data_IF_834940604646
#
_entry.id   IF_834940604646
#
_cell.length_a   1.000
_cell.length_b   1.000
_cell.length_c   1.000
_cell.angle_alpha   90.00
_cell.angle_beta   90.00
_cell.angle_gamma   90.00
#
_symmetry.space_group_name_H-M   'P 1'
#
loop_
_entity.id
_entity.type
_entity.pdbx_description
1 polymer ?
#
# COMPACT_ATOMS: atom_id res chain seq x y z
N UNK A 1 -0.05 -22.97 21.54
CA UNK A 1 0.02 -22.88 19.94
C UNK A 1 0.31 -21.71 19.28
N UNK A 2 1.01 -20.94 18.96
CA UNK A 2 1.14 -19.93 18.43
C UNK A 2 0.09 -20.07 17.18
N UNK A 3 -0.73 -19.13 16.97
CA UNK A 3 -1.46 -19.11 15.98
C UNK A 3 -0.47 -18.72 14.88
N UNK A 4 -0.76 -19.65 13.48
CA UNK A 4 -0.42 -19.16 12.52
C UNK A 4 -0.55 -17.57 11.74
N UNK A 5 0.06 -16.70 11.29
CA UNK A 5 0.00 -15.29 10.84
C UNK A 5 -0.94 -15.71 9.82
N UNK A 6 -2.40 -14.82 10.31
CA UNK A 6 -3.52 -14.38 9.43
C UNK A 6 -2.53 -13.93 8.13
N UNK A 7 -3.29 -14.26 6.90
CA UNK A 7 -3.51 -14.95 5.71
C UNK A 7 -3.83 -14.01 4.96
N UNK A 8 -3.77 -12.90 3.83
CA UNK A 8 -4.49 -12.14 2.90
C UNK A 8 -5.43 -12.93 2.14
N UNK A 9 -6.78 -12.30 2.25
CA UNK A 9 -7.54 -13.28 1.37
C UNK A 9 -8.53 -12.39 0.25
N UNK A 10 -8.05 -11.11 0.48
CA UNK A 10 -8.54 -10.48 -0.68
C UNK A 10 -7.71 -9.31 -0.82
N UNK A 11 -7.50 -8.35 -1.98
CA UNK A 11 -6.79 -7.59 -2.14
C UNK A 11 -7.25 -6.67 -3.19
N UNK A 12 -6.93 -5.32 -3.07
CA UNK A 12 -6.91 -4.04 -4.04
C UNK A 12 -5.54 -3.08 -3.79
N UNK A 13 -5.16 -3.20 -4.95
CA UNK A 13 -3.65 -2.74 -4.95
C UNK A 13 -3.66 -1.38 -6.14
N UNK A 14 -2.12 -0.76 -6.41
CA UNK A 14 -2.04 0.12 -7.35
C UNK A 14 -0.81 -0.32 -7.96
N UNK A 15 -0.30 -0.49 -9.07
CA UNK A 15 0.77 -0.42 -9.85
C UNK A 15 0.91 0.37 -10.78
N UNK A 16 2.40 0.51 -10.72
CA UNK A 16 2.88 2.25 -11.57
C UNK A 16 2.23 3.19 -11.77
N UNK A 17 2.26 3.99 -13.08
CA UNK A 17 1.74 5.16 -13.14
C UNK A 17 2.58 6.46 -13.00
N UNK A 18 2.42 7.55 -13.07
CA UNK A 18 3.17 8.55 -12.85
C UNK A 18 3.30 8.93 -11.18
N UNK A 19 3.71 8.76 -10.77
CA UNK A 19 4.28 8.76 -9.29
C UNK A 19 6.02 9.04 -8.74
N UNK A 20 6.26 9.96 -7.28
CA UNK A 20 7.64 10.26 -7.68
C UNK A 20 8.00 8.91 -6.89
N UNK A 21 9.14 8.66 -7.15
CA UNK A 21 9.73 7.46 -5.96
C UNK A 21 9.60 7.32 -5.04
N UNK A 22 9.54 8.24 -4.19
CA UNK A 22 8.51 7.53 -2.84
C UNK A 22 7.58 7.39 -2.57
N UNK A 23 6.81 8.07 -3.43
CA UNK A 23 5.50 7.59 -3.91
C UNK A 23 5.52 6.44 -4.01
N UNK A 24 6.27 5.90 -5.20
CA UNK A 24 6.53 4.44 -5.46
C UNK A 24 6.22 3.83 -4.65
N UNK A 25 7.28 3.94 -3.81
CA UNK A 25 8.18 2.91 -2.65
C UNK A 25 6.91 2.59 -1.65
N UNK A 26 6.65 4.07 -1.24
CA UNK A 26 5.90 3.78 0.21
C UNK A 26 4.31 3.71 -0.57
N UNK A 27 3.66 3.54 -1.47
CA UNK A 27 2.76 3.02 -2.12
C UNK A 27 1.91 1.93 -1.43
N UNK A 28 1.06 1.40 0.06
CA UNK A 28 0.48 0.40 0.16
C UNK A 28 -0.62 0.01 -0.66
N UNK A 29 -1.12 -1.07 -0.48
CA UNK A 29 -2.46 -2.07 -1.13
C UNK A 29 -3.43 -0.49 -0.67
N UNK A 30 -4.30 -0.84 -1.63
CA UNK A 30 -5.67 0.09 -0.87
C UNK A 30 -6.62 -0.34 0.28
N UNK A 31 -6.60 -1.95 -0.35
CA UNK A 31 -7.39 -2.46 1.16
C UNK A 31 -6.99 -3.60 0.91
N UNK A 32 -6.63 -4.36 2.08
CA UNK A 32 -6.03 -5.82 2.28
C UNK A 32 -6.92 -6.30 3.32
N UNK A 33 -7.75 -7.60 3.34
CA UNK A 33 -8.49 -8.08 3.89
C UNK A 33 -7.91 -9.74 4.26
N UNK A 34 -7.93 -9.72 5.96
CA UNK A 34 -6.84 -10.74 6.26
C UNK A 34 -8.08 -11.67 6.93
N UNK A 35 -7.37 -13.59 6.71
CA UNK A 35 -8.71 -14.63 7.17
C UNK A 35 -8.76 -14.52 8.70
N UNK A 36 -8.08 -13.78 9.21
CA UNK A 36 -8.97 -13.55 10.70
C UNK A 36 -9.97 -12.24 10.61
N UNK A 37 -10.34 -11.79 9.51
CA UNK A 37 -11.23 -10.26 9.15
C UNK A 37 -10.70 -9.41 9.64
N UNK A 38 -9.31 -9.17 10.01
CA UNK A 38 -8.84 -7.73 9.90
C UNK A 38 -8.65 -7.05 8.68
N UNK A 39 -9.06 -6.00 8.26
CA UNK A 39 -9.00 -5.22 7.33
C UNK A 39 -7.93 -3.97 7.44
N UNK A 40 -7.32 -4.09 6.35
CA UNK A 40 -6.26 -2.61 6.69
C UNK A 40 -6.72 -1.92 5.24
N UNK A 41 -6.89 -0.53 5.08
CA UNK A 41 -6.70 0.49 4.67
C UNK A 41 -6.12 1.43 4.33
N UNK A 42 -5.22 1.62 3.15
CA UNK A 42 -4.14 2.42 3.01
C UNK A 42 -2.71 2.39 4.11
N UNK A 43 -2.53 0.96 4.33
CA UNK A 43 -1.47 0.92 5.75
C UNK A 43 -2.18 2.28 6.68
N UNK A 44 -3.11 2.41 7.05
CA UNK A 44 -3.42 4.11 7.66
C UNK A 44 -3.97 3.36 8.43
N UNK A 45 -5.47 2.76 8.64
CA UNK A 45 -7.13 2.30 9.42
C UNK A 45 -7.02 1.23 9.18
N UNK A 46 -7.50 0.50 10.07
CA UNK A 46 -8.21 -0.78 10.47
C UNK A 46 -10.02 -0.71 10.45
N UNK A 47 -10.10 -2.18 10.41
CA UNK A 47 -11.52 -2.63 11.06
C UNK A 47 -11.71 -4.03 10.90
N UNK A 48 -12.43 -4.78 11.68
CA UNK A 48 -12.52 -5.56 11.84
C UNK A 48 -13.71 -6.00 11.50
N UNK A 49 -13.89 -7.19 10.37
CA UNK A 49 -14.83 -7.73 9.85
C UNK A 49 -15.10 -9.20 10.74
N UNK A 50 -16.83 -9.66 10.77
CA UNK A 50 -16.96 -10.59 11.15
C UNK A 50 -16.48 -12.16 9.87
N UNK A 51 -16.48 -13.32 10.62
CA UNK A 51 -16.25 -14.41 9.38
C UNK A 51 -17.52 -14.27 8.90
N UNK A 52 -18.63 -14.34 8.48
CA UNK A 52 -19.61 -13.78 7.60
C UNK A 52 -19.46 -12.79 6.75
N UNK A 53 -19.45 -11.99 7.14
CA UNK A 53 -18.69 -10.97 6.13
C UNK A 53 -17.18 -10.95 5.53
N UNK A 54 -16.43 -11.58 6.01
CA UNK A 54 -14.91 -11.86 5.67
C UNK A 54 -15.25 -12.86 4.02
N UNK A 55 -16.19 -14.15 4.20
CA UNK A 55 -17.07 -15.43 3.43
C UNK A 55 -17.33 -14.62 2.28
N UNK A 56 -18.39 -13.61 2.74
CA UNK A 56 -19.11 -13.22 1.65
C UNK A 56 -18.25 -12.35 0.50
N UNK A 57 -16.86 -11.60 1.23
CA UNK A 57 -16.41 -10.63 0.41
C UNK A 57 -15.47 -11.95 -0.23
N UNK A 58 -15.13 -12.70 0.35
CA UNK A 58 -13.81 -13.79 0.07
C UNK A 58 -14.89 -14.89 -1.58
N UNK A 59 -16.11 -14.74 -1.52
CA UNK A 59 -16.88 -15.57 -2.19
C UNK A 59 -16.83 -14.57 -3.64
N UNK A 60 -17.60 -13.15 -2.88
CA UNK A 60 -17.91 -12.11 -4.50
C UNK A 60 -16.52 -12.41 -5.06
N UNK A 61 -15.59 -11.83 -4.89
CA UNK A 61 -14.38 -11.59 -5.15
C UNK A 61 -13.53 -12.50 -6.03
N UNK A 62 -14.14 -14.10 -5.74
CA UNK A 62 -13.91 -15.39 -6.21
C UNK A 62 -14.48 -15.17 -7.71
N UNK A 63 -16.16 -14.91 -7.75
CA UNK A 63 -17.05 -15.09 -8.40
C UNK A 63 -17.10 -13.67 -10.07
N UNK A 64 -16.39 -12.66 -9.04
CA UNK A 64 -15.23 -11.83 -10.09
C UNK A 64 -14.58 -11.84 -10.56
N UNK A 65 -13.27 -12.50 -10.57
CA UNK A 65 -12.31 -12.61 -10.92
C UNK A 65 -11.94 -13.84 -11.35
N UNK A 66 -12.89 -14.60 -11.18
CA UNK A 66 -12.36 -16.29 -11.58
C UNK A 66 -13.19 -16.17 -13.22
N UNK A 67 -12.23 -16.92 -13.95
CA UNK A 67 -12.03 -16.55 -15.71
C UNK A 67 -11.36 -15.37 -16.23
N UNK A 68 -11.11 -14.68 -15.25
CA UNK A 68 -10.65 -13.30 -15.65
C UNK A 68 -8.92 -13.46 -16.17
N UNK A 69 -8.43 -13.23 -17.34
CA UNK A 69 -6.85 -13.24 -17.81
C UNK A 69 -6.24 -12.17 -16.60
N UNK A 70 -4.80 -12.80 -16.38
CA UNK A 70 -3.97 -12.12 -15.25
C UNK A 70 -4.29 -10.67 -15.66
N UNK A 71 -4.13 -9.99 -16.64
CA UNK A 71 -3.89 -8.87 -17.40
C UNK A 71 -4.82 -8.58 -17.93
N UNK A 72 -6.30 -7.56 -17.99
CA UNK A 72 -7.53 -7.53 -18.37
C UNK A 72 -7.42 -6.68 -19.50
N UNK A 73 -7.91 -6.75 -20.50
CA UNK A 73 -7.68 -5.73 -21.57
C UNK A 73 -9.11 -4.91 -21.31
N UNK A 74 -9.25 -3.70 -21.79
CA UNK A 74 -10.65 -3.22 -22.24
C UNK A 74 -11.15 -3.56 -24.08
N UNK A 75 -12.64 -2.94 -23.88
CA UNK A 75 -12.83 -3.53 -25.04
C UNK A 75 -11.90 -2.47 -26.00
N UNK A 76 -11.72 -2.89 -27.69
CA UNK A 76 -10.77 -2.24 -28.43
C UNK A 76 -11.06 -0.58 -28.77
N UNK A 77 -12.40 -0.56 -28.75
CA UNK A 77 -13.29 1.11 -28.77
C UNK A 77 -12.60 2.22 -27.82
N UNK A 78 -12.45 0.94 -26.31
CA UNK A 78 -11.54 2.09 -25.21
C UNK A 78 -10.82 3.25 -25.69
N UNK A 79 -10.65 4.49 -24.95
CA UNK A 79 -10.13 5.56 -25.36
C UNK A 79 -8.10 5.13 -24.20
N UNK A 80 -7.40 5.47 -24.98
CA UNK A 80 -6.23 5.43 -24.66
C UNK A 80 -5.81 6.08 -23.06
N UNK A 81 -5.67 5.49 -22.09
CA UNK A 81 -5.31 6.67 -20.78
C UNK A 81 -3.87 5.99 -20.58
N UNK A 82 -3.13 7.00 -20.69
CA UNK A 82 -1.68 7.42 -20.36
C UNK A 82 -1.43 7.73 -18.57
N UNK A 83 -0.61 7.27 -17.86
CA UNK A 83 -0.26 7.29 -16.49
C UNK A 83 -0.52 7.41 -15.33
N UNK A 84 -1.98 6.95 -16.00
CA UNK A 84 -2.70 6.08 -14.36
C UNK A 84 -2.16 5.11 -14.24
N UNK A 85 -1.95 4.31 -12.45
CA UNK A 85 -1.91 3.48 -12.09
C UNK A 85 -2.79 2.21 -12.74
N UNK A 86 -2.06 0.96 -12.93
CA UNK A 86 -2.81 -0.02 -13.28
C UNK A 86 -3.42 -0.51 -11.64
N UNK A 87 -4.80 -0.70 -11.47
CA UNK A 87 -5.62 -1.67 -10.51
C UNK A 87 -5.32 -2.53 -10.72
N UNK A 88 -4.98 -3.54 -9.21
CA UNK A 88 -4.27 -4.84 -8.96
C UNK A 88 -5.94 -5.28 -8.03
N UNK A 89 -6.69 -6.13 -8.59
CA UNK A 89 -7.49 -7.01 -7.79
C UNK A 89 -7.51 -8.14 -7.19
N UNK A 90 -7.56 -8.97 -6.18
CA UNK A 90 -6.68 -9.83 -5.60
C UNK A 90 -7.43 -10.46 -4.75
N UNK A 91 -8.03 -12.28 -5.24
CA UNK A 91 -8.73 -12.73 -3.99
C UNK A 91 -7.84 -14.16 -3.53
N UNK A 92 -7.68 -14.88 -2.63
CA UNK A 92 -6.99 -16.46 -2.85
C UNK A 92 -7.91 -17.08 -3.01
N UNK A 93 -7.49 -18.30 -3.87
CA UNK A 93 -8.41 -19.24 -4.50
C UNK A 93 -8.46 -19.97 -3.61
N UNK A 94 -9.12 -21.29 -4.60
CA UNK A 94 -9.42 -22.57 -3.04
C UNK A 94 -7.99 -23.27 -3.08
N UNK A 95 -7.12 -23.07 -4.05
CA UNK A 95 -5.57 -23.75 -4.13
C UNK A 95 -4.96 -23.07 -2.89
N UNK A 96 -5.36 -22.24 -2.71
CA UNK A 96 -4.65 -21.45 -1.43
C UNK A 96 -3.82 -20.26 -2.10
N UNK A 97 -3.55 -19.74 -3.18
CA UNK A 97 -3.26 -18.91 -3.75
C UNK A 97 -3.61 -17.68 -4.50
N UNK A 98 -2.98 -16.62 -4.30
CA UNK A 98 -3.88 -15.19 -4.53
C UNK A 98 -3.89 -15.63 -6.22
N UNK A 99 -4.99 -15.45 -6.86
CA UNK A 99 -5.70 -14.86 -7.91
C UNK A 99 -5.65 -13.64 -8.10
N UNK A 100 -4.83 -12.70 -8.88
CA UNK A 100 -5.00 -11.53 -8.99
C UNK A 100 -5.08 -11.15 -10.62
N UNK A 101 -5.59 -10.03 -10.64
CA UNK A 101 -6.17 -9.42 -11.83
C UNK A 101 -5.84 -8.13 -12.21
N UNK A 102 -4.57 -7.57 -13.31
CA UNK A 102 -3.89 -6.38 -13.68
C UNK A 102 -5.36 -6.18 -14.31
N UNK A 103 -5.68 -4.48 -14.52
CA UNK A 103 -6.78 -3.77 -15.24
C UNK A 103 -6.44 -2.33 -15.16
N UNK A 104 -5.86 -1.91 -16.55
CA UNK A 104 -5.27 -0.69 -16.71
C UNK A 104 -6.63 0.29 -17.05
N UNK A 105 -6.36 1.55 -16.34
CA UNK A 105 -7.18 2.55 -16.42
C UNK A 105 -8.57 2.20 -15.84
N UNK A 106 -8.85 1.17 -15.10
CA UNK A 106 -10.26 0.79 -14.76
C UNK A 106 -11.15 2.06 -14.67
N UNK A 107 -10.98 2.83 -13.75
CA UNK A 107 -11.69 4.19 -12.96
C UNK A 107 -11.58 4.88 -14.50
N UNK A 108 -11.25 4.82 -15.31
CA UNK A 108 -11.26 5.77 -16.46
C UNK A 108 -12.17 5.57 -17.63
N UNK A 109 -12.12 4.05 -17.39
CA UNK A 109 -12.66 2.74 -18.71
C UNK A 109 -13.43 2.14 -18.44
N UNK A 110 -14.00 2.05 -17.80
CA UNK A 110 -14.72 1.01 -16.45
C UNK A 110 -16.18 0.31 -17.36
N UNK A 111 -16.22 1.41 -17.84
CA UNK A 111 -17.07 0.87 -19.03
C UNK A 111 -17.07 0.12 -20.30
N UNK A 112 -15.84 -0.16 -20.57
CA UNK A 112 -15.23 -0.83 -21.70
C UNK A 112 -14.65 -2.33 -21.11
N UNK A 113 -14.87 -2.42 -19.91
CA UNK A 113 -14.75 -3.92 -19.35
C UNK A 113 -16.15 -4.60 -18.86
N UNK A 114 -15.93 -5.75 -18.62
CA UNK A 114 -16.96 -6.76 -18.26
C UNK A 114 -17.19 -6.20 -16.87
N UNK A 115 -18.59 -6.16 -16.29
CA UNK A 115 -18.86 -5.53 -15.36
C UNK A 115 -17.91 -5.57 -14.03
N UNK A 116 -17.76 -7.27 -13.87
CA UNK A 116 -17.43 -8.05 -12.79
C UNK A 116 -15.96 -7.10 -12.25
N UNK A 117 -15.44 -6.28 -12.79
CA UNK A 117 -13.98 -5.93 -13.06
C UNK A 117 -14.31 -4.56 -11.91
N UNK A 118 -15.18 -3.85 -12.05
CA UNK A 118 -15.70 -2.14 -11.79
C UNK A 118 -16.49 -3.01 -10.42
N UNK A 119 -17.09 -3.99 -10.47
CA UNK A 119 -18.15 -4.28 -9.22
C UNK A 119 -17.26 -5.09 -8.13
N UNK A 120 -15.77 -5.17 -8.46
CA UNK A 120 -15.24 -6.01 -7.56
C UNK A 120 -14.09 -5.02 -6.71
N UNK A 121 -14.03 -3.96 -8.01
CA UNK A 121 -12.97 -2.86 -7.10
C UNK A 121 -14.20 -2.06 -5.86
N UNK A 122 -15.74 -1.20 -6.44
CA UNK A 122 -16.73 -0.98 -5.46
C UNK A 122 -16.45 -1.98 -4.32
N UNK A 123 -16.87 -3.22 -4.65
CA UNK A 123 -16.93 -3.99 -3.76
C UNK A 123 -15.70 -3.32 -2.31
N UNK A 124 -14.37 -3.27 -3.16
CA UNK A 124 -13.16 -2.88 -1.77
C UNK A 124 -13.04 -1.86 -2.01
N UNK A 125 -13.62 -0.75 -2.24
CA UNK A 125 -13.65 0.35 -2.20
C UNK A 125 -14.57 0.91 -1.11
N UNK A 126 -15.38 0.34 -0.99
CA UNK A 126 -16.44 0.20 0.17
C UNK A 126 -16.03 0.02 1.56
N UNK A 127 -15.25 -0.97 1.31
CA UNK A 127 -14.19 -1.43 2.71
C UNK A 127 -13.13 0.02 2.82
N UNK A 128 -12.70 0.11 2.13
CA UNK A 128 -11.84 2.09 1.85
C UNK A 128 -12.74 2.52 2.72
N UNK A 129 -13.78 3.01 2.42
CA UNK A 129 -14.65 4.18 2.97
C UNK A 129 -15.07 3.50 4.37
N UNK A 130 -15.56 2.23 4.43
CA UNK A 130 -15.84 2.10 6.16
C UNK A 130 -14.99 1.88 6.68
N UNK A 131 -13.62 1.79 6.50
CA UNK A 131 -12.34 1.63 7.16
C UNK A 131 -12.07 3.32 7.85
N UNK A 132 -12.28 4.34 6.76
CA UNK A 132 -12.03 5.31 6.78
C UNK A 132 -13.05 6.53 8.10
N UNK A 133 -14.35 5.34 7.72
CA UNK A 133 -15.51 6.46 8.57
C UNK A 133 -15.51 5.73 10.46
N UNK A 134 -15.26 4.77 10.46
CA UNK A 134 -15.68 3.88 11.42
C UNK A 134 -14.16 2.88 12.53
N UNK A 135 -13.36 2.86 11.29
CA UNK A 135 -12.08 1.92 11.50
C UNK A 135 -11.10 3.17 12.85
N UNK A 136 -10.25 2.30 13.53
CA UNK A 136 -9.09 3.02 14.21
C UNK A 136 -7.96 3.09 13.18
N UNK A 137 -6.94 3.66 13.72
CA UNK A 137 -5.71 3.97 13.16
C UNK A 137 -5.10 2.65 13.33
N UNK A 138 -4.26 2.13 12.11
CA UNK A 138 -3.39 0.94 11.81
C UNK A 138 -2.21 1.61 12.01
N UNK A 139 -1.40 0.57 13.45
CA UNK A 139 -0.24 0.45 13.88
C UNK A 139 0.75 -0.59 13.56
N UNK A 140 1.42 -0.73 12.69
CA UNK A 140 2.28 -2.10 12.20
C UNK A 140 3.29 -1.89 13.41
N UNK A 141 3.92 -3.51 13.28
CA UNK A 141 4.97 -3.68 14.42
C UNK A 141 6.20 -3.55 13.01
N UNK A 142 6.16 -2.75 12.15
CA UNK A 142 7.58 -2.98 11.00
C UNK A 142 6.69 -1.31 10.37
N UNK A 143 8.31 -0.86 10.06
CA UNK A 143 7.40 0.33 8.42
C UNK A 143 8.93 0.35 7.82
N UNK A 144 7.64 0.60 6.09
CA UNK A 144 8.81 0.72 5.61
C UNK A 144 9.37 2.42 5.76
N UNK A 145 11.08 2.86 5.23
CA UNK A 145 11.44 4.04 5.55
C UNK A 145 12.03 4.17 4.27
N UNK A 146 11.69 5.35 3.56
CA UNK A 146 12.18 6.01 2.32
C UNK A 146 13.21 7.36 2.61
N UNK A 147 14.04 7.41 2.02
CA UNK A 147 15.09 8.73 2.29
C UNK A 147 15.51 9.14 0.64
N UNK A 148 14.90 10.08 0.70
CA UNK A 148 15.42 10.91 -0.60
C UNK A 148 16.27 11.89 -0.12
N UNK A 149 17.28 12.13 -1.09
CA UNK A 149 18.18 13.19 -1.23
C UNK A 149 17.57 14.46 -1.27
N UNK A 150 17.94 15.12 -0.31
CA UNK A 150 17.84 17.06 -0.54
C UNK A 150 18.98 17.95 -1.13
N UNK A 151 18.76 18.91 -2.01
CA UNK A 151 20.12 19.32 -2.66
C UNK A 151 20.38 20.59 -1.99
N UNK A 152 19.22 20.86 -0.84
CA UNK A 152 19.29 22.35 -0.21
C UNK A 152 18.58 22.17 1.20
N UNK A 153 19.42 22.69 2.49
CA UNK A 153 18.55 22.87 3.59
C UNK A 153 17.69 24.14 3.43
N UNK A 154 15.94 24.15 2.84
CA UNK A 154 15.59 24.96 3.00
C UNK A 154 14.68 24.64 4.47
N UNK A 155 15.58 25.10 5.42
CA UNK A 155 15.06 25.01 6.94
C UNK A 155 16.22 24.38 7.83
N UNK A 156 16.28 23.93 9.21
CA UNK A 156 16.98 23.47 10.01
C UNK A 156 16.89 22.11 9.88
N UNK A 157 17.80 21.31 9.03
CA UNK A 157 17.91 19.69 9.55
C UNK A 157 18.10 19.37 10.67
N UNK A 158 16.96 18.26 11.24
CA UNK A 158 17.00 17.62 12.51
C UNK A 158 18.60 16.22 12.48
N UNK A 159 18.82 16.46 13.64
CA UNK A 159 19.80 15.19 13.30
C UNK A 159 19.58 14.07 12.77
N UNK A 160 19.56 13.10 12.54
CA UNK A 160 19.65 11.65 12.16
C UNK A 160 19.01 10.62 13.10
N UNK A 161 18.14 10.12 13.22
CA UNK A 161 16.76 9.12 14.19
C UNK A 161 17.54 8.36 14.30
N UNK A 162 18.17 8.12 15.91
CA UNK A 162 19.43 7.33 16.54
C UNK A 162 19.08 6.11 16.87
N UNK A 163 19.83 5.12 16.20
CA UNK A 163 19.94 3.60 16.11
C UNK A 163 18.97 3.08 14.61
N UNK A 164 18.49 4.26 13.81
CA UNK A 164 18.41 4.22 12.23
C UNK A 164 19.61 4.23 11.70
N UNK A 165 19.68 3.55 10.72
CA UNK A 165 20.93 3.00 9.64
C UNK A 165 20.59 4.02 8.57
N UNK A 166 22.11 4.87 8.73
CA UNK A 166 22.31 6.09 7.54
C UNK A 166 22.16 5.34 6.06
N UNK A 167 21.79 5.83 4.97
CA UNK A 167 22.04 5.37 3.64
C UNK A 167 23.60 5.95 3.50
N UNK A 168 23.91 4.97 2.86
CA UNK A 168 25.63 5.06 2.72
C UNK A 168 25.81 4.89 0.81
N UNK A 169 26.48 5.91 0.38
CA UNK A 169 26.87 6.29 -1.09
C UNK A 169 26.04 6.93 -1.50
N UNK A 170 25.96 7.16 -2.89
CA UNK A 170 24.64 7.69 -3.86
C UNK A 170 23.68 6.94 -3.70
N UNK A 171 22.23 7.92 -3.33
CA UNK A 171 21.10 7.56 -3.66
C UNK A 171 20.44 7.80 -5.30
N UNK A 172 20.36 7.24 -5.78
CA UNK A 172 19.30 7.41 -6.44
C UNK A 172 18.12 6.41 -7.25
N UNK A 173 17.22 6.11 -6.87
CA UNK A 173 15.76 7.70 -7.32
C UNK A 173 16.06 8.12 -5.40
N UNK A 174 15.98 6.69 -4.22
CA UNK A 174 15.55 7.04 -3.56
C UNK A 174 16.20 5.78 -2.79
N UNK A 175 16.56 5.57 -1.24
CA UNK A 175 16.99 4.60 -0.26
C UNK A 175 16.20 4.27 0.47
N UNK A 176 16.02 2.70 0.42
CA UNK A 176 14.43 2.25 1.41
C UNK A 176 14.97 1.19 2.18
N UNK A 177 14.27 1.17 3.34
CA UNK A 177 14.82 -0.32 4.02
C UNK A 177 13.46 -0.15 5.17
N UNK A 178 13.52 -1.18 5.36
CA UNK A 178 12.22 -1.95 6.27
C UNK A 178 12.70 -2.27 8.10
N UNK A 179 12.22 -1.97 8.44
CA UNK A 179 12.85 -1.54 9.97
C UNK A 179 11.72 -2.02 10.51
N UNK A 180 12.23 -2.69 12.25
CA UNK A 180 11.57 -2.90 13.10
C UNK A 180 11.89 -2.34 14.45
N UNK A 181 11.45 -2.96 15.57
CA UNK A 181 12.06 -2.85 16.86
C UNK A 181 11.96 -1.50 17.47
N UNK A 182 13.02 -1.06 18.30
CA UNK A 182 13.58 0.14 18.44
C UNK A 182 13.59 0.94 17.41
N UNK A 183 13.82 0.91 16.41
CA UNK A 183 13.63 1.81 15.06
C UNK A 183 12.90 2.05 14.64
N UNK A 184 11.58 1.26 14.78
CA UNK A 184 10.11 1.94 14.40
C UNK A 184 9.67 2.57 15.46
N UNK A 185 10.36 2.94 16.53
CA UNK A 185 9.88 3.39 17.71
C UNK A 185 10.43 5.01 17.33
N UNK A 186 11.71 5.29 16.58
CA UNK A 186 12.83 6.22 16.83
C UNK A 186 12.06 6.85 15.56
N UNK A 187 11.54 6.28 14.61
CA UNK A 187 11.16 6.45 13.21
C UNK A 187 9.61 7.51 13.22
N UNK A 188 8.93 6.88 14.18
CA UNK A 188 7.38 7.50 14.55
C UNK A 188 7.43 8.66 15.29
N UNK A 189 8.34 8.79 16.11
CA UNK A 189 8.59 10.17 16.70
C UNK A 189 9.20 11.08 16.24
N UNK A 190 10.24 10.68 15.53
CA UNK A 190 10.67 11.55 14.38
C UNK A 190 9.93 12.02 13.46
N UNK A 191 9.27 11.22 12.30
CA UNK A 191 8.94 11.61 11.48
C UNK A 191 7.12 11.38 11.50
N UNK A 192 6.32 12.66 11.13
CA UNK A 192 4.95 11.96 11.51
C UNK A 192 4.42 10.99 9.95
N UNK A 193 3.52 10.27 10.63
CA UNK A 193 2.69 9.48 9.77
C UNK A 193 2.40 9.54 8.73
N UNK A 194 2.87 9.34 7.24
CA UNK A 194 1.98 9.56 6.05
C UNK A 194 2.24 11.04 5.56
N UNK A 195 2.01 11.34 4.00
CA UNK A 195 1.75 11.50 3.12
C UNK A 195 2.76 13.32 2.63
N UNK A 196 2.62 13.56 4.05
CA UNK A 196 3.60 15.14 4.04
C UNK A 196 4.88 14.70 3.74
N UNK A 197 5.29 14.31 2.46
CA UNK A 197 6.23 14.12 2.09
C UNK A 197 6.82 15.71 1.58
N UNK A 198 7.83 15.70 2.32
CA UNK A 198 8.72 17.32 2.05
C UNK A 198 9.85 17.72 3.48
N UNK A 199 8.33 17.55 4.57
CA UNK A 199 8.80 18.59 5.67
C UNK A 199 9.62 18.24 6.52
N UNK A 200 10.35 17.04 6.56
CA UNK A 200 10.86 15.86 7.78
C UNK A 200 12.59 15.78 7.19
N UNK A 201 13.16 16.90 7.48
CA UNK A 201 14.60 17.13 6.58
C UNK A 201 15.70 16.81 8.21
N UNK A 202 16.28 15.61 7.39
CA UNK A 202 17.28 15.30 8.18
C UNK A 202 18.81 14.83 7.66
N UNK A 203 19.75 15.19 8.86
CA UNK A 203 20.95 15.62 8.04
C UNK A 203 21.86 14.09 9.31
N UNK A 204 22.53 13.42 8.19
CA UNK A 204 23.57 12.40 8.63
C UNK A 204 24.80 12.65 9.26
N UNK A 205 25.42 11.42 9.89
CA UNK A 205 26.46 11.85 10.45
C UNK A 205 27.93 12.23 9.33
N UNK A 206 27.78 12.13 8.12
CA UNK A 206 28.59 12.56 7.26
C UNK A 206 27.69 13.68 6.77
N UNK A 207 27.15 14.53 6.77
CA UNK A 207 26.41 15.87 6.67
C UNK A 207 25.70 15.67 5.49
N UNK A 208 25.34 14.57 4.90
CA UNK A 208 24.06 14.37 3.53
C UNK A 208 22.84 15.10 4.13
N UNK A 209 22.01 15.50 3.36
CA UNK A 209 20.31 15.83 4.03
C UNK A 209 19.35 14.82 3.13
N UNK A 210 18.41 14.30 3.97
CA UNK A 210 17.72 13.37 2.93
C UNK A 210 15.69 14.15 3.93
N UNK A 211 15.74 13.63 3.19
CA UNK A 211 13.97 13.61 3.45
C UNK A 211 13.31 12.41 3.86
N UNK A 212 13.04 12.18 5.03
CA UNK A 212 12.86 11.26 5.55
C UNK A 212 10.73 10.73 5.40
N UNK A 213 10.17 9.82 5.09
CA UNK A 213 9.00 9.47 5.09
C UNK A 213 8.93 7.91 5.07
N UNK A 214 7.54 7.59 5.87
CA UNK A 214 7.15 6.23 6.10
C UNK A 214 6.23 5.85 5.83
N UNK A 215 5.95 4.19 6.13
CA UNK A 215 4.70 4.24 6.38
C UNK A 215 4.51 2.42 7.03
N UNK A 216 3.40 2.38 7.68
CA UNK A 216 3.67 0.81 8.19
C UNK A 216 3.37 -0.33 7.53
N UNK A 217 4.30 -1.35 7.49
CA UNK A 217 4.18 -2.42 7.01
C UNK A 217 2.71 -3.18 7.20
N UNK A 218 1.92 -3.73 5.97
CA UNK A 218 1.39 -5.25 6.53
C UNK A 218 1.52 -6.19 7.06
N UNK A 219 0.54 -7.01 7.64
CA UNK A 219 1.36 -8.27 8.58
C UNK A 219 2.32 -8.93 7.43
N UNK A 220 2.11 -8.91 6.82
CA UNK A 220 2.71 -10.02 5.47
C UNK A 220 3.74 -9.39 4.64
N UNK A 221 4.36 -8.35 5.13
CA UNK A 221 4.96 -7.49 4.18
C UNK A 221 6.60 -7.87 4.80
#
# INVERSE_FOLDING_TARGET
MADAPAKRVALWGAEGGFVTATMNVLRPPRVVVYSDGVVIADASKQLKLTENEVSKIVASMRTYLTGQPPTAQPRPDAPTVSDVPTTVLGVRGQDGKMLEVRVPALDQVASFYPKQLPDAKELMDGLAVRAAASGTDYAGTRVRLVAEGAASAEGKPAPWPAGVEEPSGSVDPVWQKDLDGVAVAAITKAVPAGREYGTSLFKTSSGALFMLSWRYLLPDE
#
